data_IF_510957675757
#
_entry.id   IF_510957675757
#
_cell.length_a   1.000
_cell.length_b   1.000
_cell.length_c   1.000
_cell.angle_alpha   90.00
_cell.angle_beta   90.00
_cell.angle_gamma   90.00
#
_symmetry.space_group_name_H-M   'P 1'
#
loop_
_entity.id
_entity.type
_entity.pdbx_description
1 polymer ?
#
# COMPACT_ATOMS: atom_id res chain seq x y z
N UNK A 1 -10.51 29.12 -23.40
CA UNK A 1 -9.93 28.37 -23.82
C UNK A 1 -8.68 29.48 -24.24
N UNK A 2 -7.24 29.23 -24.14
CA UNK A 2 -6.45 30.20 -24.12
C UNK A 2 -5.01 29.40 -23.72
N UNK A 3 -4.55 28.51 -24.78
CA UNK A 3 -3.37 27.96 -24.54
C UNK A 3 -1.93 28.64 -24.52
N UNK A 4 -1.93 29.03 -23.15
CA UNK A 4 -0.05 29.95 -23.43
C UNK A 4 0.88 28.76 -23.87
N UNK A 5 1.67 28.54 -24.91
CA UNK A 5 2.79 28.12 -24.82
C UNK A 5 3.91 28.44 -23.83
N UNK A 6 4.49 27.01 -23.76
CA UNK A 6 5.73 28.09 -22.30
C UNK A 6 6.68 28.57 -23.08
N UNK A 7 6.83 29.71 -22.60
CA UNK A 7 7.74 30.52 -22.66
C UNK A 7 9.31 30.13 -22.34
N UNK A 8 10.25 29.98 -22.95
CA UNK A 8 11.58 29.58 -22.52
C UNK A 8 12.07 30.15 -21.56
N UNK A 9 12.26 29.89 -20.18
CA UNK A 9 13.08 30.82 -19.07
C UNK A 9 14.79 31.01 -19.78
N UNK A 10 15.32 30.66 -20.57
CA UNK A 10 16.65 31.02 -21.05
C UNK A 10 16.70 32.99 -21.24
N UNK A 11 15.29 33.40 -21.58
CA UNK A 11 15.36 34.89 -21.98
C UNK A 11 14.98 35.69 -20.75
N UNK A 12 15.38 35.57 -19.27
CA UNK A 12 15.21 36.18 -18.54
C UNK A 12 16.47 36.55 -17.36
N UNK A 13 17.68 35.77 -18.20
CA UNK A 13 18.99 36.17 -17.24
C UNK A 13 20.20 36.53 -17.89
N UNK A 14 20.06 38.07 -16.91
CA UNK A 14 20.85 39.47 -18.16
C UNK A 14 22.11 38.73 -17.01
N UNK A 15 22.81 37.84 -17.58
CA UNK A 15 24.25 38.02 -17.79
C UNK A 15 25.35 38.22 -18.62
N UNK A 16 26.07 39.22 -18.66
CA UNK A 16 26.77 40.12 -19.27
C UNK A 16 27.54 38.97 -19.98
N UNK A 17 27.65 37.91 -19.44
CA UNK A 17 28.62 36.89 -20.46
C UNK A 17 28.03 35.87 -21.59
N UNK A 18 26.93 36.22 -21.57
CA UNK A 18 26.25 35.00 -22.96
C UNK A 18 26.11 35.77 -24.11
N UNK A 19 26.35 34.68 -25.04
CA UNK A 19 26.83 35.13 -26.59
C UNK A 19 25.40 35.68 -27.34
N UNK A 20 26.33 36.46 -28.34
CA UNK A 20 24.87 37.42 -29.28
C UNK A 20 24.54 36.26 -30.21
N UNK A 21 23.13 35.48 -29.72
CA UNK A 21 22.40 34.78 -30.53
C UNK A 21 21.14 34.79 -29.91
N UNK A 22 20.38 34.92 -31.45
CA UNK A 22 18.86 34.30 -30.99
C UNK A 22 18.32 33.83 -31.93
N UNK A 23 18.15 31.93 -31.72
CA UNK A 23 18.02 31.16 -32.45
C UNK A 23 16.60 31.58 -33.33
N UNK A 24 16.26 31.44 -34.21
CA UNK A 24 15.13 31.11 -34.93
C UNK A 24 14.67 29.70 -34.96
N UNK A 25 13.76 28.82 -34.59
CA UNK A 25 13.68 27.87 -35.36
C UNK A 25 13.07 27.36 -36.32
N UNK A 26 11.88 28.28 -36.91
CA UNK A 26 11.90 28.11 -38.13
C UNK A 26 12.70 28.66 -39.32
N UNK A 27 13.89 29.92 -39.05
CA UNK A 27 14.56 30.38 -39.90
C UNK A 27 15.84 29.35 -40.07
N UNK A 28 16.54 28.56 -38.95
CA UNK A 28 17.72 28.41 -38.67
C UNK A 28 18.49 28.65 -38.70
N UNK A 29 18.16 30.32 -38.40
CA UNK A 29 19.44 31.36 -38.47
C UNK A 29 19.86 31.63 -37.18
N UNK A 30 20.97 32.47 -36.90
CA UNK A 30 21.55 32.85 -35.68
C UNK A 30 21.34 34.72 -35.96
N UNK A 31 21.09 35.45 -35.23
CA UNK A 31 21.09 36.89 -35.31
C UNK A 31 22.00 37.76 -34.27
N UNK A 32 22.34 38.59 -34.09
CA UNK A 32 22.91 39.52 -33.60
C UNK A 32 21.62 40.18 -32.86
N UNK A 33 21.83 39.92 -31.40
CA UNK A 33 21.21 40.53 -30.59
C UNK A 33 21.02 42.24 -31.04
N UNK A 34 22.27 42.73 -31.36
CA UNK A 34 22.43 44.10 -30.65
C UNK A 34 22.12 44.97 -32.05
N UNK A 35 21.94 43.77 -33.55
CA UNK A 35 22.42 44.73 -34.87
C UNK A 35 21.25 44.43 -35.61
N UNK A 36 20.54 43.22 -35.20
CA UNK A 36 19.51 42.58 -36.09
C UNK A 36 19.71 42.24 -36.90
N UNK A 37 21.21 41.50 -37.55
CA UNK A 37 22.15 41.06 -38.35
C UNK A 37 22.83 39.43 -38.44
N UNK A 38 22.52 38.70 -39.24
CA UNK A 38 23.04 37.29 -39.13
C UNK A 38 25.16 37.38 -38.60
N UNK A 39 24.62 36.50 -37.82
CA UNK A 39 25.95 36.33 -37.44
C UNK A 39 27.16 35.43 -38.39
N UNK A 40 27.91 36.01 -38.66
CA UNK A 40 28.70 35.94 -39.95
C UNK A 40 30.49 35.41 -39.95
N UNK A 41 30.89 35.74 -38.66
CA UNK A 41 31.94 35.52 -38.21
C UNK A 41 32.40 34.78 -36.35
N UNK A 42 33.43 34.54 -35.88
CA UNK A 42 33.60 34.07 -34.97
C UNK A 42 35.15 34.63 -34.39
N UNK A 43 35.13 35.75 -33.75
CA UNK A 43 36.04 35.90 -32.77
C UNK A 43 37.04 35.27 -31.38
N UNK A 44 38.02 34.87 -31.86
CA UNK A 44 38.61 33.37 -31.26
C UNK A 44 38.87 34.07 -29.71
N UNK A 45 39.44 35.72 -29.93
CA UNK A 45 39.78 36.47 -28.19
C UNK A 45 38.41 36.18 -27.17
N UNK A 46 37.47 36.83 -28.32
CA UNK A 46 36.00 36.78 -26.95
C UNK A 46 35.01 35.47 -26.86
N UNK A 47 36.03 34.50 -27.60
CA UNK A 47 34.83 33.39 -27.94
C UNK A 47 33.70 33.37 -27.83
N UNK A 48 33.28 33.68 -29.43
CA UNK A 48 31.80 34.35 -29.77
C UNK A 48 31.30 34.49 -30.70
N UNK A 49 30.58 34.29 -31.57
CA UNK A 49 29.73 34.46 -32.49
C UNK A 49 29.80 36.18 -32.86
N UNK A 50 29.40 37.10 -34.38
CA UNK A 50 29.67 38.26 -34.50
C UNK A 50 29.19 38.61 -36.21
N UNK A 51 28.26 39.45 -35.85
CA UNK A 51 28.10 39.99 -37.22
C UNK A 51 28.78 41.29 -37.53
N UNK A 52 28.65 41.83 -39.16
CA UNK A 52 29.43 42.33 -39.55
C UNK A 52 29.30 43.87 -38.77
N UNK A 53 28.50 44.14 -38.44
CA UNK A 53 28.32 45.30 -37.42
C UNK A 53 29.11 45.50 -36.43
N UNK A 54 29.34 44.37 -35.68
CA UNK A 54 30.41 44.42 -34.53
C UNK A 54 31.89 44.29 -35.14
N UNK A 55 31.82 43.57 -35.90
CA UNK A 55 33.12 43.53 -35.94
C UNK A 55 33.80 44.67 -36.69
N UNK A 56 33.14 45.54 -37.17
CA UNK A 56 33.51 47.29 -37.38
C UNK A 56 33.66 48.09 -36.13
N UNK A 57 32.38 47.55 -35.06
CA UNK A 57 32.43 48.71 -34.03
C UNK A 57 33.01 48.37 -33.03
N UNK A 58 33.51 47.12 -32.35
CA UNK A 58 33.84 46.18 -31.49
C UNK A 58 34.71 45.62 -31.69
N UNK A 59 34.91 44.89 -32.56
CA UNK A 59 36.13 43.70 -32.58
C UNK A 59 37.29 44.36 -34.38
N UNK A 60 37.18 45.36 -34.53
CA UNK A 60 38.35 45.85 -35.48
C UNK A 60 39.62 45.73 -34.77
N UNK A 61 40.19 45.77 -33.53
CA UNK A 61 41.69 45.18 -32.96
C UNK A 61 41.49 43.84 -33.05
N UNK A 62 40.83 42.81 -32.93
CA UNK A 62 41.07 41.39 -32.89
C UNK A 62 41.37 40.92 -34.40
N UNK A 63 42.60 40.30 -34.23
CA UNK A 63 43.22 40.06 -35.06
C UNK A 63 42.87 38.21 -35.81
N UNK A 64 41.75 37.88 -34.57
CA UNK A 64 41.68 36.45 -35.16
C UNK A 64 40.08 36.20 -35.21
N UNK A 65 39.48 36.75 -36.35
CA UNK A 65 38.11 36.61 -36.36
C UNK A 65 38.53 35.72 -37.81
N UNK A 66 37.03 34.62 -37.76
CA UNK A 66 36.90 33.39 -38.29
C UNK A 66 35.80 33.28 -39.45
N UNK A 67 35.75 33.24 -40.37
CA UNK A 67 34.45 32.71 -40.73
C UNK A 67 33.90 31.95 -39.95
N UNK A 68 31.96 31.98 -39.68
CA UNK A 68 31.28 31.43 -38.67
C UNK A 68 31.49 30.07 -39.01
N UNK A 69 30.68 29.71 -41.10
CA UNK A 69 30.99 28.36 -41.02
C UNK A 69 32.40 27.40 -41.01
N UNK A 70 33.85 28.21 -41.05
CA UNK A 70 34.35 27.64 -41.08
C UNK A 70 34.75 26.73 -39.69
N UNK A 71 34.71 27.82 -38.53
CA UNK A 71 34.51 27.33 -37.10
C UNK A 71 33.62 26.10 -36.59
N UNK A 72 32.19 26.11 -37.33
CA UNK A 72 31.11 25.20 -37.33
C UNK A 72 31.61 23.77 -37.84
N UNK A 73 32.40 24.08 -38.72
CA UNK A 73 32.37 22.73 -39.70
C UNK A 73 33.11 21.59 -38.90
N UNK A 74 32.50 20.52 -38.92
CA UNK A 74 32.51 19.19 -38.72
C UNK A 74 32.06 18.79 -37.08
N UNK A 75 31.57 20.40 -36.68
CA UNK A 75 31.35 20.50 -34.91
C UNK A 75 30.08 18.86 -34.39
N UNK A 76 29.06 18.67 -35.82
CA UNK A 76 28.54 17.54 -35.34
C UNK A 76 29.50 15.72 -35.19
N UNK A 77 30.06 16.09 -36.26
CA UNK A 77 31.30 14.91 -36.58
C UNK A 77 32.23 15.02 -35.58
N UNK A 78 32.19 15.87 -34.35
CA UNK A 78 33.75 15.99 -33.74
C UNK A 78 33.44 14.97 -32.89
N UNK A 79 34.50 13.72 -32.66
CA UNK A 79 34.58 12.82 -31.83
C UNK A 79 33.88 13.78 -30.14
N UNK A 80 34.20 14.71 -29.75
CA UNK A 80 33.40 15.58 -28.44
C UNK A 80 31.69 15.12 -28.65
N UNK A 81 31.45 15.74 -29.74
CA UNK A 81 29.81 15.30 -30.11
C UNK A 81 29.52 14.25 -30.13
N UNK A 82 30.03 13.04 -30.70
CA UNK A 82 29.82 11.64 -30.86
C UNK A 82 30.02 11.03 -29.31
N UNK A 83 30.70 11.55 -28.72
CA UNK A 83 31.02 10.88 -27.38
C UNK A 83 29.62 11.01 -26.31
N UNK A 84 29.18 12.19 -26.55
CA UNK A 84 28.53 13.26 -25.65
C UNK A 84 26.48 12.39 -26.42
N UNK A 85 26.66 12.18 -27.29
CA UNK A 85 25.91 11.48 -27.93
C UNK A 85 25.80 9.99 -27.09
N UNK A 86 27.13 8.89 -27.40
CA UNK A 86 26.39 7.85 -26.81
C UNK A 86 26.51 7.90 -25.39
N UNK A 87 27.12 8.13 -24.34
CA UNK A 87 27.01 9.22 -23.09
C UNK A 87 25.45 9.15 -22.67
N UNK A 88 24.63 10.05 -23.66
CA UNK A 88 23.35 10.08 -23.29
C UNK A 88 22.41 9.49 -23.70
N UNK A 89 22.74 8.65 -24.86
CA UNK A 89 22.22 7.50 -25.22
C UNK A 89 22.41 5.90 -24.27
N UNK A 90 23.43 5.58 -23.70
CA UNK A 90 23.95 4.99 -22.58
C UNK A 90 23.15 4.81 -21.25
N UNK A 91 23.09 6.71 -20.57
CA UNK A 91 21.85 7.00 -19.66
C UNK A 91 20.55 6.76 -19.94
N UNK A 92 20.36 7.19 -21.33
CA UNK A 92 18.67 6.58 -21.67
C UNK A 92 18.64 4.99 -21.60
N UNK A 93 19.43 4.28 -21.90
CA UNK A 93 19.32 2.80 -21.61
C UNK A 93 19.08 2.21 -19.96
N UNK A 94 19.99 2.93 -19.53
CA UNK A 94 19.89 2.86 -17.87
C UNK A 94 18.69 3.09 -16.90
N UNK A 95 18.36 4.47 -17.55
CA UNK A 95 17.35 4.63 -16.75
C UNK A 95 15.65 3.90 -17.22
N UNK A 96 15.98 3.90 -18.45
CA UNK A 96 14.69 2.68 -19.01
C UNK A 96 15.11 1.17 -18.37
N UNK A 97 16.13 0.41 -18.15
CA UNK A 97 15.88 -0.16 -17.49
C UNK A 97 15.54 -0.34 -16.10
N UNK A 98 16.25 0.96 -15.58
CA UNK A 98 15.90 1.21 -14.24
C UNK A 98 14.56 1.30 -13.77
N UNK A 99 13.48 1.88 -14.78
CA UNK A 99 12.09 2.28 -14.88
C UNK A 99 11.72 0.67 -15.50
N UNK A 100 12.07 -0.45 -15.54
CA UNK A 100 11.40 -1.81 -16.13
C UNK A 100 11.83 -2.72 -14.85
N UNK A 101 12.66 -2.28 -14.11
CA UNK A 101 13.57 -3.14 -12.83
C UNK A 101 12.46 -2.69 -11.55
N UNK A 102 12.02 -1.08 -11.20
CA UNK A 102 10.63 -0.75 -10.57
C UNK A 102 9.85 -1.23 -10.88
N UNK A 103 8.95 -1.10 -11.73
CA UNK A 103 7.79 -2.17 -12.35
C UNK A 103 7.82 -3.47 -11.94
N UNK A 104 8.72 -4.66 -12.53
CA UNK A 104 8.74 -5.52 -12.46
C UNK A 104 8.71 -5.70 -10.25
N UNK A 105 9.93 -4.92 -9.43
CA UNK A 105 9.73 -5.07 -8.23
C UNK A 105 8.15 -4.62 -7.42
N UNK A 106 8.10 -3.38 -8.37
CA UNK A 106 6.40 -3.21 -7.80
C UNK A 106 5.31 -4.53 -8.10
N UNK A 107 5.30 -4.90 -9.12
CA UNK A 107 4.30 -6.09 -9.28
C UNK A 107 4.88 -7.61 -7.88
N UNK A 108 6.01 -7.40 -8.04
CA UNK A 108 6.16 -8.66 -7.23
C UNK A 108 5.87 -8.34 -5.43
N UNK A 109 6.27 -6.74 -5.15
CA UNK A 109 5.35 -6.85 -3.83
C UNK A 109 3.98 -6.53 -3.75
N UNK A 110 3.30 -6.37 -4.90
CA UNK A 110 1.64 -6.99 -4.94
C UNK A 110 1.46 -7.97 -4.78
N UNK A 111 2.15 -9.38 -5.65
CA UNK A 111 1.59 -10.13 -5.67
C UNK A 111 2.46 -10.97 -3.86
N UNK A 112 3.15 -10.26 -3.25
CA UNK A 112 4.05 -10.91 -2.49
C UNK A 112 2.53 -10.60 -1.10
N UNK A 113 2.28 -9.40 -0.96
CA UNK A 113 0.90 -8.70 -0.37
C UNK A 113 -0.35 -9.40 -0.37
N UNK A 114 -0.45 -9.73 -1.33
CA UNK A 114 -1.82 -10.94 -2.03
C UNK A 114 -1.49 -12.25 -1.24
N UNK A 115 -0.26 -12.96 -1.64
CA UNK A 115 -0.31 -14.14 -1.20
C UNK A 115 -0.08 -14.34 0.69
N UNK A 116 0.37 -13.25 1.25
CA UNK A 116 0.51 -13.55 2.91
C UNK A 116 -0.94 -12.92 3.27
N UNK A 117 -1.99 -11.89 2.52
CA UNK A 117 -3.43 -11.38 3.23
C UNK A 117 -3.93 -13.27 2.88
N UNK A 118 -3.65 -13.95 1.93
CA UNK A 118 -4.44 -15.38 1.40
C UNK A 118 -3.89 -16.40 2.61
N UNK A 119 -2.62 -16.44 2.90
CA UNK A 119 -2.25 -17.07 4.05
C UNK A 119 -2.76 -16.66 5.35
N UNK A 120 -3.15 -15.61 6.11
CA UNK A 120 -3.42 -14.95 7.09
C UNK A 120 -4.55 -15.46 6.93
N UNK A 121 -5.98 -14.92 5.97
CA UNK A 121 -6.81 -15.51 6.01
C UNK A 121 -7.31 -17.02 6.40
N UNK A 122 -6.27 -17.52 5.38
CA UNK A 122 -6.32 -19.06 5.60
C UNK A 122 -6.37 -19.95 6.88
N UNK A 123 -5.12 -19.58 7.22
CA UNK A 123 -4.75 -19.42 8.99
C UNK A 123 -5.35 -19.49 10.08
N UNK A 124 -6.49 -18.39 10.00
CA UNK A 124 -7.79 -18.11 10.53
C UNK A 124 -8.39 -19.11 10.37
N UNK A 125 -8.82 -19.58 9.38
CA UNK A 125 -9.98 -20.54 8.64
C UNK A 125 -9.70 -21.61 9.49
N UNK A 126 -8.47 -21.99 9.70
CA UNK A 126 -7.61 -23.49 10.04
C UNK A 126 -7.76 -23.48 11.32
N UNK A 127 -7.77 -22.36 12.11
CA UNK A 127 -7.92 -21.89 13.65
C UNK A 127 -9.12 -21.95 14.09
N UNK A 128 -10.20 -21.06 13.59
CA UNK A 128 -11.72 -21.20 14.03
C UNK A 128 -12.33 -22.21 13.73
N UNK A 129 -12.45 -22.76 12.84
CA UNK A 129 -13.24 -24.04 12.01
C UNK A 129 -13.26 -25.12 13.48
N UNK A 130 -12.12 -25.46 13.81
CA UNK A 130 -12.06 -26.69 14.27
C UNK A 130 -12.31 -25.68 16.10
N UNK A 131 -12.16 -24.93 16.31
CA UNK A 131 -12.65 -24.37 17.48
C UNK A 131 -13.78 -24.20 18.15
N UNK A 132 -14.64 -23.70 16.98
CA UNK A 132 -15.91 -23.64 16.68
C UNK A 132 -16.49 -24.66 17.08
N UNK A 133 -15.87 -25.78 16.67
CA UNK A 133 -16.48 -27.50 16.52
C UNK A 133 -16.15 -27.51 18.20
N UNK A 134 -14.80 -27.44 18.25
CA UNK A 134 -14.60 -27.76 19.98
C UNK A 134 -15.83 -27.42 21.12
N UNK A 135 -16.14 -25.88 20.89
CA UNK A 135 -17.25 -25.11 21.65
C UNK A 135 -18.49 -25.86 21.56
N UNK A 136 -18.77 -26.51 20.30
CA UNK A 136 -20.09 -27.02 20.01
C UNK A 136 -20.22 -28.55 20.63
N UNK A 137 -18.97 -29.41 20.46
CA UNK A 137 -19.01 -30.82 21.38
C UNK A 137 -18.83 -30.28 22.05
N UNK A 138 -18.38 -29.49 23.33
CA UNK A 138 -18.29 -29.57 24.70
C UNK A 138 -19.67 -28.94 25.43
N UNK A 139 -20.13 -27.64 24.38
CA UNK A 139 -21.08 -27.73 25.31
C UNK A 139 -22.54 -28.41 24.73
N UNK A 140 -22.78 -29.82 24.03
CA UNK A 140 -23.18 -31.08 24.26
C UNK A 140 -23.00 -31.54 25.21
N UNK A 141 -21.95 -32.26 25.05
CA UNK A 141 -21.57 -32.88 26.16
C UNK A 141 -21.93 -32.08 28.26
N UNK A 142 -21.85 -31.03 27.99
CA UNK A 142 -22.57 -30.23 29.15
C UNK A 142 -23.94 -30.57 29.31
N UNK A 143 -24.65 -30.22 28.29
CA UNK A 143 -26.18 -30.20 28.56
C UNK A 143 -26.47 -31.40 28.28
N UNK A 144 -25.83 -32.81 27.70
CA UNK A 144 -26.16 -34.40 28.60
C UNK A 144 -25.96 -34.63 29.23
N UNK A 145 -24.65 -34.03 30.12
CA UNK A 145 -24.55 -34.19 31.51
C UNK A 145 -25.65 -33.53 32.19
N UNK A 146 -26.16 -32.29 31.89
CA UNK A 146 -26.95 -31.99 33.24
C UNK A 146 -28.46 -32.78 33.11
N UNK A 147 -28.62 -32.80 31.38
CA UNK A 147 -30.00 -34.01 31.60
C UNK A 147 -30.25 -34.65 32.54
N UNK A 148 -28.96 -35.79 32.16
CA UNK A 148 -28.69 -37.09 32.89
C UNK A 148 -28.54 -37.01 34.27
N UNK A 149 -28.25 -35.48 34.73
CA UNK A 149 -28.22 -35.53 36.02
C UNK A 149 -29.56 -35.29 36.75
N UNK A 150 -30.50 -34.51 36.57
CA UNK A 150 -31.76 -33.89 36.37
C UNK A 150 -32.42 -34.73 36.29
N UNK A 151 -32.79 -36.28 35.33
CA UNK A 151 -33.22 -37.83 35.62
C UNK A 151 -33.21 -38.08 36.76
N UNK A 152 -31.93 -38.36 37.05
CA UNK A 152 -31.36 -39.26 38.18
C UNK A 152 -31.98 -38.04 39.50
N UNK A 153 -32.22 -36.87 39.92
CA UNK A 153 -32.52 -36.05 40.93
C UNK A 153 -34.04 -36.14 40.96
N UNK A 154 -34.79 -36.22 39.48
CA UNK A 154 -36.38 -36.11 39.29
C UNK A 154 -36.73 -37.86 40.05
N UNK A 155 -35.90 -38.37 39.64
CA UNK A 155 -36.31 -40.03 40.17
C UNK A 155 -35.77 -40.24 41.56
N UNK A 156 -34.87 -39.29 42.26
CA UNK A 156 -34.79 -39.63 43.71
C UNK A 156 -36.21 -38.95 44.43
N UNK A 157 -36.31 -37.54 44.13
CA UNK A 157 -37.70 -36.97 44.23
C UNK A 157 -39.12 -37.79 44.24
N UNK A 158 -39.11 -38.60 43.22
CA UNK A 158 -40.24 -39.58 43.28
C UNK A 158 -40.48 -40.65 44.16
N UNK A 159 -39.17 -40.93 44.33
CA UNK A 159 -38.75 -42.09 45.99
C UNK A 159 -39.06 -41.78 47.15
N UNK A 160 -38.12 -40.68 47.14
CA UNK A 160 -38.71 -39.67 48.65
C UNK A 160 -39.99 -39.42 48.46
N UNK A 161 -41.07 -38.84 48.22
CA UNK A 161 -42.60 -38.75 47.62
C UNK A 161 -43.23 -39.55 47.90
N UNK A 162 -42.85 -40.86 47.19
CA UNK A 162 -43.52 -42.23 47.63
C UNK A 162 -43.22 -42.91 49.08
N UNK A 163 -42.00 -42.38 49.51
CA UNK A 163 -41.48 -42.46 51.09
C UNK A 163 -42.39 -41.79 52.11
N UNK A 164 -42.52 -40.08 51.58
CA UNK A 164 -43.36 -39.26 52.47
C UNK A 164 -44.59 -39.58 52.99
N UNK A 165 -45.27 -39.73 51.75
CA UNK A 165 -46.83 -40.43 51.54
C UNK A 165 -47.22 -41.55 52.66
N UNK A 166 -46.30 -42.64 52.65
CA UNK A 166 -46.63 -43.89 53.09
C UNK A 166 -45.98 -43.23 54.77
N UNK A 167 -45.02 -42.59 55.21
CA UNK A 167 -45.16 -42.11 56.74
C UNK A 167 -46.19 -41.66 56.85
N UNK A 168 -46.40 -40.27 56.25
CA UNK A 168 -47.62 -39.67 56.59
C UNK A 168 -49.14 -40.42 56.90
N UNK A 169 -49.46 -41.42 55.89
CA UNK A 169 -50.09 -42.38 56.08
C UNK A 169 -50.22 -42.90 57.63
N UNK A 170 -49.45 -43.99 57.64
CA UNK A 170 -48.93 -44.63 58.81
C UNK A 170 -49.08 -43.35 60.23
N UNK A 171 -48.55 -42.25 60.54
CA UNK A 171 -48.78 -41.18 61.10
C UNK A 171 -50.18 -41.03 61.45
N UNK A 172 -51.17 -40.92 60.23
CA UNK A 172 -52.78 -40.59 60.40
C UNK A 172 -53.45 -41.77 61.02
N UNK A 173 -53.17 -42.86 60.27
CA UNK A 173 -53.27 -44.27 61.23
C UNK A 173 -52.93 -44.42 62.58
N UNK A 174 -51.63 -44.11 63.41
CA UNK A 174 -51.28 -44.31 64.61
C UNK A 174 -52.43 -42.95 65.06
N UNK A 175 -52.64 -41.50 64.52
CA UNK A 175 -53.74 -40.88 65.40
C UNK A 175 -54.71 -40.91 65.33
N UNK A 176 -55.48 -42.24 64.35
CA UNK A 176 -56.68 -42.57 64.29
C UNK A 176 -56.91 -43.38 65.54
N UNK A 177 -55.84 -44.31 65.79
CA UNK A 177 -55.78 -45.54 67.01
C UNK A 177 -55.82 -44.79 67.86
N UNK A 178 -54.78 -44.03 68.08
CA UNK A 178 -54.75 -42.99 69.45
C UNK A 178 -56.00 -42.45 70.17
N UNK A 179 -57.16 -41.74 68.88
CA UNK A 179 -58.25 -40.93 69.10
C UNK A 179 -59.44 -42.01 69.38
N UNK A 180 -59.44 -43.16 68.30
CA UNK A 180 -61.04 -43.56 68.48
C UNK A 180 -61.00 -45.27 68.80
N UNK A 181 -59.79 -46.06 68.82
CA UNK A 181 -59.36 -47.43 69.45
C UNK A 181 -59.33 -47.58 71.01
N UNK A 182 -59.43 -49.22 71.79
CA UNK A 182 -59.85 -49.24 72.70
C UNK A 182 -58.66 -49.73 73.00
N UNK A 183 -57.82 -49.38 74.41
CA UNK A 183 -56.85 -49.83 75.44
C UNK A 183 -56.28 -51.01 74.31
N UNK A 184 -57.36 -52.42 74.60
CA UNK A 184 -56.85 -53.34 73.98
C UNK A 184 -56.21 -53.47 72.28
N UNK A 185 -57.23 -52.77 71.68
CA UNK A 185 -56.79 -52.30 69.57
C UNK A 185 -55.29 -51.73 69.89
N UNK A 186 -55.36 -50.66 70.85
CA UNK A 186 -53.87 -50.25 70.60
C UNK A 186 -52.91 -50.57 71.71
N UNK A 187 -53.16 -51.89 72.08
CA UNK A 187 -52.19 -52.48 72.43
C UNK A 187 -51.36 -53.75 71.78
N UNK A 188 -52.56 -53.94 70.91
CA UNK A 188 -51.91 -54.93 69.93
C UNK A 188 -51.10 -54.07 68.55
N UNK A 189 -51.61 -52.96 68.21
CA UNK A 189 -50.80 -52.32 67.43
C UNK A 189 -49.59 -52.24 67.67
N UNK A 190 -49.02 -51.69 69.33
CA UNK A 190 -48.00 -51.66 69.64
C UNK A 190 -47.13 -52.94 69.64
N UNK A 191 -47.45 -54.29 69.81
CA UNK A 191 -46.71 -55.09 69.32
C UNK A 191 -46.40 -55.48 68.38
N UNK A 192 -46.92 -55.29 67.16
CA UNK A 192 -46.22 -55.63 66.31
C UNK A 192 -45.72 -54.70 65.05
#
# INVERSE_FOLDING_TARGET
MASSLPTCDICMADDTTKPASIWCAECEEAECKIHDRKLNFYCSIHNKPCCVSCVSEKHSTCQTLKPLTEVVKGVKSSAAFEDLEDRATDISKLIGNLIKDKQDHKASVEFQKNKIMYQVQNARKTINIPLDKLETDLLDELDNKEKSQCKRIDSLIEKISKMYKNVNQIVNDLKRVKQHASDFQAFLVYLN
#
